data_IF_348552198597
#
_entry.id   IF_348552198597
#
_cell.length_a   1.000
_cell.length_b   1.000
_cell.length_c   1.000
_cell.angle_alpha   90.00
_cell.angle_beta   90.00
_cell.angle_gamma   90.00
#
_symmetry.space_group_name_H-M   'P 1'
#
loop_
_entity.id
_entity.type
_entity.pdbx_description
1 polymer ?
#
# COMPACT_ATOMS: atom_id res chain seq x y z
N UNK A 1 -16.66 -23.99 -24.82
CA UNK A 1 -18.20 -23.39 -24.99
C UNK A 1 -18.49 -23.50 -23.78
N UNK A 2 -18.55 -22.64 -22.93
CA UNK A 2 -19.30 -22.63 -22.02
C UNK A 2 -19.09 -21.00 -21.53
N UNK A 3 -20.14 -20.12 -22.18
CA UNK A 3 -20.21 -18.75 -21.64
C UNK A 3 -20.71 -18.43 -20.36
N UNK A 4 -20.14 -17.98 -19.19
CA UNK A 4 -21.34 -17.49 -17.91
C UNK A 4 -20.24 -15.98 -17.52
N UNK A 5 -21.05 -15.02 -18.19
CA UNK A 5 -22.01 -14.11 -17.18
C UNK A 5 -21.56 -12.91 -16.76
N UNK A 6 -20.85 -11.99 -17.04
CA UNK A 6 -21.26 -10.78 -16.13
C UNK A 6 -21.86 -11.05 -14.82
N UNK A 7 -21.56 -10.90 -13.45
CA UNK A 7 -22.41 -10.26 -13.15
C UNK A 7 -23.05 -8.76 -12.82
N UNK A 8 -24.04 -8.49 -13.28
CA UNK A 8 -25.24 -7.77 -13.00
C UNK A 8 -25.58 -7.03 -11.72
N UNK A 9 -24.53 -6.40 -10.70
CA UNK A 9 -25.01 -5.97 -9.64
C UNK A 9 -26.28 -5.10 -10.39
N UNK A 10 -27.19 -5.36 -9.93
CA UNK A 10 -28.70 -4.73 -9.83
C UNK A 10 -28.47 -3.50 -8.90
N UNK A 11 -27.83 -2.88 -9.64
CA UNK A 11 -28.35 -1.23 -9.34
C UNK A 11 -29.39 -0.78 -9.86
N UNK A 12 -30.30 -0.11 -9.26
CA UNK A 12 -31.67 0.04 -9.71
C UNK A 12 -31.27 1.31 -10.57
N UNK A 13 -32.08 1.38 -12.06
CA UNK A 13 -32.06 2.09 -13.24
C UNK A 13 -32.32 3.68 -12.72
N UNK A 14 -32.27 4.20 -12.01
CA UNK A 14 -32.58 5.95 -12.15
C UNK A 14 -31.43 6.20 -11.78
N UNK A 15 -29.86 5.85 -11.35
CA UNK A 15 -28.42 6.70 -11.13
C UNK A 15 -28.46 6.86 -12.57
N UNK A 16 -28.47 6.20 -13.79
CA UNK A 16 -28.09 5.85 -15.13
C UNK A 16 -27.11 7.20 -15.93
N UNK A 17 -27.46 8.22 -15.83
CA UNK A 17 -27.68 9.49 -16.53
C UNK A 17 -27.36 10.80 -15.90
N UNK A 18 -26.33 11.50 -15.26
CA UNK A 18 -25.90 12.19 -15.22
C UNK A 18 -24.52 13.01 -14.92
N UNK A 19 -24.06 11.95 -15.35
CA UNK A 19 -22.50 12.69 -15.50
C UNK A 19 -21.44 12.26 -16.85
N UNK A 20 -22.66 13.05 -17.58
CA UNK A 20 -21.33 13.50 -18.85
C UNK A 20 -20.49 14.62 -18.97
N UNK A 21 -19.63 14.73 -17.94
CA UNK A 21 -18.71 16.18 -17.71
C UNK A 21 -17.12 15.37 -17.35
N UNK A 22 -16.40 15.59 -18.17
CA UNK A 22 -14.98 14.94 -18.28
C UNK A 22 -14.09 16.13 -17.44
N UNK A 23 -14.94 17.43 -16.55
CA UNK A 23 -14.46 17.94 -15.74
C UNK A 23 -13.45 17.89 -14.54
N UNK A 24 -12.53 17.39 -14.19
CA UNK A 24 -11.26 17.59 -13.35
C UNK A 24 -11.34 19.31 -12.74
N UNK A 25 -12.04 19.75 -13.60
CA UNK A 25 -11.61 21.54 -13.04
C UNK A 25 -13.01 22.48 -12.52
N UNK A 26 -13.99 21.81 -12.11
CA UNK A 26 -15.16 22.98 -11.87
C UNK A 26 -16.29 21.87 -10.33
N UNK A 27 -15.68 21.76 -9.56
CA UNK A 27 -15.89 21.84 -8.00
C UNK A 27 -15.47 22.70 -6.81
N UNK A 28 -15.39 24.00 -7.15
CA UNK A 28 -15.07 24.78 -6.09
C UNK A 28 -14.15 24.57 -5.29
N UNK A 29 -13.05 24.82 -5.64
CA UNK A 29 -11.19 24.94 -4.78
C UNK A 29 -10.68 23.90 -4.61
N UNK A 30 -9.30 23.93 -5.10
CA UNK A 30 -8.32 23.23 -5.44
C UNK A 30 -8.36 22.42 -3.96
N UNK A 31 -8.84 21.07 -3.98
CA UNK A 31 -8.55 20.25 -2.85
C UNK A 31 -7.20 20.01 -3.77
N UNK A 32 -6.14 20.11 -2.41
CA UNK A 32 -4.88 19.66 -2.79
C UNK A 32 -5.04 18.07 -2.38
N UNK A 33 -4.57 17.01 -2.87
CA UNK A 33 -4.14 15.81 -2.61
C UNK A 33 -4.06 15.40 -1.27
N UNK A 34 -3.54 16.19 -0.31
CA UNK A 34 -3.91 16.25 0.94
C UNK A 34 -5.12 16.09 1.68
N UNK A 35 -6.03 16.79 0.51
CA UNK A 35 -7.76 16.75 1.16
C UNK A 35 -8.38 15.95 0.38
N UNK A 36 -7.89 15.13 -0.20
CA UNK A 36 -9.08 13.95 -1.03
C UNK A 36 -9.76 13.31 0.09
N UNK A 37 -9.64 13.01 1.44
CA UNK A 37 -10.35 12.89 2.44
C UNK A 37 -11.73 13.65 2.50
N UNK A 38 -11.79 14.75 2.55
CA UNK A 38 -13.02 15.74 2.10
C UNK A 38 -13.92 15.30 1.10
N UNK A 39 -13.03 15.08 0.11
CA UNK A 39 -14.31 14.67 -1.73
C UNK A 39 -14.97 13.30 -0.71
N UNK A 40 -13.62 12.19 -0.22
CA UNK A 40 -14.97 11.27 -0.31
C UNK A 40 -15.74 11.22 0.85
N UNK A 41 -16.01 11.80 2.17
CA UNK A 41 -16.96 12.51 3.21
C UNK A 41 -17.90 13.00 1.70
N UNK A 42 -17.69 14.03 1.23
CA UNK A 42 -19.18 15.03 0.63
C UNK A 42 -19.45 13.47 -0.57
N UNK A 43 -18.74 12.85 -0.91
CA UNK A 43 -19.70 11.99 -1.83
C UNK A 43 -20.41 10.61 -0.66
N UNK A 44 -20.06 10.30 0.27
CA UNK A 44 -20.52 9.95 1.26
C UNK A 44 -21.70 10.66 1.37
N UNK A 45 -22.24 11.36 1.85
CA UNK A 45 -23.17 12.53 2.62
C UNK A 45 -23.93 12.91 1.07
N UNK A 46 -23.77 12.70 0.09
CA UNK A 46 -24.11 13.63 -1.14
C UNK A 46 -24.93 12.36 -1.82
N UNK A 47 -24.23 11.37 -2.25
CA UNK A 47 -24.88 9.83 -2.92
C UNK A 47 -25.05 8.90 -1.64
N UNK A 48 -24.68 8.60 -0.52
CA UNK A 48 -24.65 7.51 0.15
C UNK A 48 -23.80 6.67 0.49
N UNK A 49 -23.78 5.37 0.56
CA UNK A 49 -22.80 4.44 0.69
C UNK A 49 -22.21 4.03 -0.42
N UNK A 50 -22.82 4.13 -1.63
CA UNK A 50 -21.73 3.00 -2.99
C UNK A 50 -22.30 4.10 -3.99
N UNK A 51 -20.96 4.98 -4.81
CA UNK A 51 -20.70 5.94 -5.55
C UNK A 51 -19.76 5.38 -6.64
N UNK A 52 -20.19 5.20 -7.66
CA UNK A 52 -19.69 5.25 -8.73
C UNK A 52 -19.40 7.05 -9.61
N UNK A 53 -17.76 6.82 -10.21
CA UNK A 53 -17.01 7.91 -10.19
C UNK A 53 -16.59 7.75 -11.43
N UNK A 54 -16.68 8.47 -12.60
CA UNK A 54 -15.95 7.95 -14.19
C UNK A 54 -14.62 9.14 -13.89
N UNK A 55 -13.75 8.64 -14.32
CA UNK A 55 -12.23 9.30 -14.63
C UNK A 55 -12.05 8.43 -15.68
N UNK A 56 -12.48 10.18 -17.05
CA UNK A 56 -12.52 9.19 -18.15
C UNK A 56 -12.82 8.15 -18.21
N UNK A 57 -12.22 6.78 -19.32
CA UNK A 57 -12.38 5.94 -19.58
C UNK A 57 -12.55 4.64 -18.20
N UNK A 58 -12.16 5.23 -17.22
CA UNK A 58 -11.97 3.99 -15.88
C UNK A 58 -12.85 4.70 -14.91
N UNK A 59 -14.00 3.57 -14.67
CA UNK A 59 -14.75 3.78 -13.65
C UNK A 59 -14.15 3.33 -12.10
N UNK A 60 -14.52 4.62 -11.08
CA UNK A 60 -13.69 3.61 -9.86
C UNK A 60 -15.64 3.74 -9.24
N UNK A 61 -15.83 2.60 -8.20
CA UNK A 61 -16.67 2.54 -7.27
C UNK A 61 -16.00 3.13 -5.56
N UNK A 62 -16.66 3.91 -5.06
CA UNK A 62 -16.43 4.22 -3.82
C UNK A 62 -17.49 3.51 -3.05
N UNK A 63 -16.81 2.57 -1.88
CA UNK A 63 -17.52 1.61 -1.25
C UNK A 63 -17.48 2.20 0.56
N UNK A 64 -18.13 2.81 0.68
CA UNK A 64 -18.21 3.34 2.06
C UNK A 64 -18.79 2.21 3.27
N UNK A 65 -19.40 0.95 3.24
CA UNK A 65 -19.79 0.42 4.19
C UNK A 65 -19.12 -0.10 4.67
N UNK A 66 -19.15 -1.23 5.82
CA UNK A 66 -18.29 -2.75 5.97
C UNK A 66 -18.68 -3.76 5.46
N UNK A 67 -19.87 -3.66 5.51
CA UNK A 67 -20.40 -5.34 4.83
C UNK A 67 -20.70 -5.05 3.43
N UNK A 68 -20.55 -4.30 2.68
CA UNK A 68 -19.95 -4.10 0.99
C UNK A 68 -18.58 -4.06 1.13
N UNK A 69 -18.46 -3.72 1.81
CA UNK A 69 -16.06 -4.09 1.98
C UNK A 69 -15.66 -5.64 2.24
N UNK A 70 -16.70 -5.99 2.90
CA UNK A 70 -16.27 -7.60 3.39
C UNK A 70 -16.49 -7.95 2.04
N UNK A 71 -18.03 -7.79 1.48
CA UNK A 71 -18.25 -8.18 0.10
C UNK A 71 -17.46 -8.46 -0.69
N UNK A 72 -16.44 -7.04 -1.40
CA UNK A 72 -15.60 -6.82 -2.09
C UNK A 72 -14.49 -7.61 -1.72
N UNK A 73 -13.49 -7.56 -0.49
CA UNK A 73 -12.48 -8.71 -0.01
C UNK A 73 -13.04 -9.96 -0.65
N UNK A 74 -14.33 -10.43 0.04
CA UNK A 74 -14.88 -12.08 -0.31
C UNK A 74 -14.51 -12.45 -1.78
N UNK A 75 -15.09 -11.56 -2.73
CA UNK A 75 -15.14 -11.64 -3.96
C UNK A 75 -13.20 -11.99 -4.57
N UNK A 76 -12.58 -11.03 -3.38
CA UNK A 76 -10.87 -11.18 -3.76
C UNK A 76 -10.56 -12.13 -4.19
N UNK A 77 -9.97 -12.37 -5.04
CA UNK A 77 -9.02 -13.71 -5.59
C UNK A 77 -7.74 -13.75 -4.60
N UNK A 78 -6.80 -14.59 -5.21
CA UNK A 78 -5.61 -15.19 -4.47
C UNK A 78 -4.37 -13.82 -4.35
N UNK A 79 -5.08 -13.82 -5.37
CA UNK A 79 -4.03 -12.30 -6.73
C UNK A 79 -4.17 -10.71 -6.65
N UNK A 80 -5.29 -10.28 -5.21
CA UNK A 80 -5.59 -7.99 -5.92
C UNK A 80 -4.94 -7.69 -7.11
N UNK A 81 -5.93 -7.14 -7.08
CA UNK A 81 -5.02 -6.46 -8.33
C UNK A 81 -4.92 -4.72 -7.72
N UNK A 82 -3.71 -4.38 -7.14
CA UNK A 82 -4.00 -2.96 -7.08
C UNK A 82 -3.37 -2.24 -7.77
N UNK A 83 -4.03 -0.71 -8.29
CA UNK A 83 -3.34 0.22 -9.15
C UNK A 83 -2.56 0.49 -8.61
N UNK A 84 -1.37 0.58 -9.49
CA UNK A 84 0.28 1.15 -8.87
C UNK A 84 0.28 2.34 -8.51
N UNK A 85 0.62 2.62 -7.07
CA UNK A 85 0.63 3.53 -6.44
C UNK A 85 1.12 4.94 -7.10
N UNK A 86 2.01 4.77 -7.85
CA UNK A 86 3.41 5.64 -8.52
C UNK A 86 3.69 4.97 -9.87
N UNK A 87 2.52 5.09 -10.69
CA UNK A 87 3.32 4.59 -12.24
C UNK A 87 4.54 5.61 -12.93
N UNK A 88 4.47 6.64 -12.40
CA UNK A 88 6.10 6.96 -12.33
C UNK A 88 7.03 6.52 -11.87
N UNK A 89 7.28 6.19 -10.75
CA UNK A 89 7.81 5.10 -9.89
C UNK A 89 7.96 3.63 -10.96
N UNK A 90 7.25 3.27 -10.96
CA UNK A 90 7.55 1.89 -11.68
C UNK A 90 8.23 2.43 -13.42
N UNK A 91 8.05 2.86 -13.65
CA UNK A 91 8.18 3.65 -15.21
C UNK A 91 9.75 3.68 -14.86
N UNK A 92 10.42 4.18 -13.98
CA UNK A 92 11.74 4.70 -13.29
C UNK A 92 12.86 3.80 -13.04
N UNK A 93 11.77 3.07 -12.66
CA UNK A 93 12.57 1.72 -11.89
C UNK A 93 12.73 0.36 -12.95
N UNK A 94 11.97 0.65 -13.87
CA UNK A 94 11.72 0.06 -14.81
C UNK A 94 13.03 0.35 -16.20
N UNK A 95 13.43 1.41 -16.38
CA UNK A 95 14.38 1.83 -17.19
C UNK A 95 15.74 1.75 -16.67
N UNK A 96 15.93 1.74 -14.88
CA UNK A 96 17.22 1.81 -14.50
C UNK A 96 17.19 0.11 -14.05
N UNK A 97 16.34 -0.56 -14.83
CA UNK A 97 17.02 -2.24 -13.88
C UNK A 97 16.56 -2.58 -12.40
N UNK A 98 15.80 -1.13 -11.69
CA UNK A 98 16.15 -1.60 -10.41
C UNK A 98 14.54 -2.99 -10.08
N UNK A 99 14.93 -3.33 -9.42
CA UNK A 99 13.37 -4.03 -8.70
C UNK A 99 12.34 -2.96 -8.55
N UNK A 100 11.41 -3.95 -9.59
CA UNK A 100 9.60 -2.99 -9.21
C UNK A 100 9.30 -2.82 -7.74
N UNK A 101 9.50 -3.20 -7.16
CA UNK A 101 9.10 -3.60 -5.85
C UNK A 101 7.65 -4.10 -5.15
N UNK A 102 7.05 -4.34 -4.20
CA UNK A 102 5.85 -5.09 -3.78
C UNK A 102 4.29 -3.65 -4.29
N UNK A 103 4.93 -3.14 -4.39
CA UNK A 103 3.68 -1.96 -4.60
C UNK A 103 3.39 -1.68 -6.01
N UNK A 104 4.19 -2.00 -6.85
CA UNK A 104 4.47 -1.79 -8.28
C UNK A 104 4.25 -3.12 -8.91
N UNK A 105 3.91 -3.99 -8.56
CA UNK A 105 3.68 -5.13 -9.11
C UNK A 105 2.37 -6.12 -8.63
N UNK A 106 1.71 -6.92 -9.83
CA UNK A 106 0.67 -7.57 -9.61
C UNK A 106 0.33 -8.85 -10.53
N UNK A 107 -0.63 -9.71 -9.92
CA UNK A 107 -0.63 -11.15 -10.70
C UNK A 107 0.37 -11.74 -9.99
N UNK A 108 1.02 -12.99 -10.86
CA UNK A 108 1.70 -13.88 -10.40
C UNK A 108 3.42 -13.55 -9.58
N UNK A 109 3.78 -12.21 -10.23
CA UNK A 109 4.98 -11.95 -9.96
C UNK A 109 5.01 -11.38 -8.33
N UNK A 110 3.72 -10.39 -8.08
CA UNK A 110 3.17 -10.04 -7.17
C UNK A 110 3.11 -10.92 -6.07
N UNK A 111 2.69 -12.56 -6.20
CA UNK A 111 2.29 -13.54 -5.20
C UNK A 111 3.27 -14.02 -5.14
N UNK A 112 3.75 -14.14 -5.62
CA UNK A 112 5.33 -15.11 -5.61
C UNK A 112 6.13 -13.99 -4.16
N UNK A 113 6.73 -13.04 -4.93
CA UNK A 113 7.06 -11.82 -3.84
C UNK A 113 6.53 -11.74 -2.60
N UNK A 114 5.06 -11.32 -1.83
CA UNK A 114 4.41 -11.27 -1.21
C UNK A 114 4.24 -12.20 -0.63
N UNK A 115 4.62 -13.68 -1.00
CA UNK A 115 4.62 -14.66 -0.28
C UNK A 115 5.42 -14.91 0.58
N UNK A 116 6.82 -14.98 -0.34
CA UNK A 116 7.97 -14.74 0.15
C UNK A 116 8.30 -13.56 1.48
N UNK A 117 8.10 -12.21 1.18
CA UNK A 117 8.06 -11.70 2.09
C UNK A 117 7.23 -11.64 3.45
N UNK A 118 6.10 -12.31 3.40
CA UNK A 118 4.92 -12.95 4.49
C UNK A 118 5.54 -13.67 5.23
N UNK A 119 6.21 -14.67 4.68
CA UNK A 119 6.90 -15.73 5.76
C UNK A 119 7.61 -15.14 6.16
N UNK A 120 8.65 -14.22 6.19
CA UNK A 120 9.89 -13.95 6.38
C UNK A 120 9.58 -12.43 7.74
N UNK A 121 8.10 -12.00 7.64
CA UNK A 121 7.97 -10.74 8.21
C UNK A 121 7.12 -11.14 9.13
N UNK A 122 5.41 -11.80 8.76
CA UNK A 122 4.30 -11.59 9.28
C UNK A 122 3.92 -13.00 10.02
N UNK A 123 4.91 -14.41 10.12
CA UNK A 123 4.61 -15.22 10.95
C UNK A 123 5.09 -15.24 12.30
N UNK A 124 4.05 -15.08 13.52
CA UNK A 124 4.32 -15.18 14.47
C UNK A 124 5.65 -15.04 15.23
N UNK A 125 6.31 -16.73 14.46
CA UNK A 125 7.58 -16.53 15.10
C UNK A 125 8.50 -15.93 14.86
N UNK A 126 8.65 -14.95 13.40
CA UNK A 126 9.48 -14.40 13.13
C UNK A 126 9.47 -13.34 13.63
N UNK A 127 8.31 -12.53 14.14
CA UNK A 127 7.82 -11.26 14.86
C UNK A 127 8.64 -11.59 16.21
N UNK A 128 8.17 -12.30 16.82
CA UNK A 128 8.90 -12.68 18.08
C UNK A 128 10.82 -12.57 17.71
N UNK A 129 11.10 -13.24 16.67
CA UNK A 129 12.64 -12.90 16.80
C UNK A 129 13.13 -11.38 16.55
N UNK A 130 12.69 -10.49 15.90
CA UNK A 130 13.22 -9.41 15.52
C UNK A 130 12.43 -8.00 16.61
N UNK A 131 10.92 -8.37 17.66
CA UNK A 131 10.64 -7.52 18.11
C UNK A 131 11.51 -6.94 19.28
N UNK A 132 12.34 -8.12 19.35
CA UNK A 132 12.97 -7.40 20.82
C UNK A 132 14.09 -6.35 19.78
N UNK A 133 14.55 -6.33 19.08
CA UNK A 133 15.27 -5.19 18.63
C UNK A 133 14.53 -3.58 17.76
N UNK A 134 13.19 -4.05 17.91
CA UNK A 134 12.33 -3.05 17.20
C UNK A 134 12.46 -2.01 18.67
N UNK A 135 12.09 -3.30 20.19
CA UNK A 135 11.81 -2.60 20.82
C UNK A 135 12.95 -1.59 21.89
N UNK A 136 14.27 -2.70 21.35
CA UNK A 136 15.56 -1.36 21.48
C UNK A 136 15.56 -0.19 21.12
N UNK A 137 14.93 0.37 19.68
CA UNK A 137 15.35 1.46 18.98
C UNK A 137 14.00 2.06 19.24
N UNK A 138 12.53 1.60 19.79
CA UNK A 138 11.60 2.38 20.65
C UNK A 138 11.80 2.70 21.72
N UNK A 139 12.39 2.21 22.72
CA UNK A 139 13.13 2.66 24.26
C UNK A 139 13.86 3.92 24.12
N UNK A 140 15.41 3.50 22.79
CA UNK A 140 16.23 4.75 22.90
C UNK A 140 15.55 5.72 22.30
N UNK A 141 14.34 6.18 21.30
CA UNK A 141 13.78 7.16 20.76
C UNK A 141 12.46 7.56 21.94
N UNK A 142 11.92 6.83 23.02
CA UNK A 142 11.92 7.36 24.19
C UNK A 142 12.86 8.27 24.94
N UNK A 143 13.56 7.69 25.11
CA UNK A 143 14.89 8.30 25.99
C UNK A 143 15.19 9.97 25.31
N UNK A 144 15.39 9.83 24.27
CA UNK A 144 15.91 10.76 23.41
C UNK A 144 14.86 12.00 23.45
N UNK A 145 13.44 11.20 23.50
CA UNK A 145 12.11 12.56 23.42
C UNK A 145 12.27 12.88 25.08
N UNK A 146 12.27 11.90 26.14
CA UNK A 146 12.25 12.02 27.47
C UNK A 146 13.33 13.58 27.66
N UNK A 147 14.38 13.68 26.85
CA UNK A 147 15.18 14.19 26.95
C UNK A 147 15.16 15.74 25.83
N UNK A 148 14.23 16.00 25.33
CA UNK A 148 14.00 16.85 24.11
C UNK A 148 12.57 17.42 24.20
N UNK A 149 11.89 17.03 25.67
CA UNK A 149 10.72 17.68 26.45
C UNK A 149 11.04 18.85 26.72
N UNK A 150 10.29 20.45 26.93
CA UNK A 150 10.35 21.35 28.07
C UNK A 150 9.78 20.88 28.94
N UNK A 151 10.24 22.24 29.91
CA UNK A 151 9.32 22.23 31.25
C UNK A 151 8.08 21.91 31.35
N UNK A 152 7.59 21.75 30.16
CA UNK A 152 5.89 21.39 29.89
C UNK A 152 5.49 20.26 29.27
N UNK A 153 6.40 19.32 29.35
CA UNK A 153 6.26 18.12 28.70
C UNK A 153 6.29 17.92 27.26
N UNK A 154 6.41 19.30 26.38
CA UNK A 154 6.00 19.37 24.85
C UNK A 154 7.46 19.03 24.28
N UNK A 155 7.33 18.26 23.18
CA UNK A 155 8.70 18.56 22.10
C UNK A 155 8.19 19.29 21.06
N UNK A 156 8.70 19.92 20.40
CA UNK A 156 8.77 20.96 19.61
C UNK A 156 9.21 20.49 18.76
N UNK A 157 8.64 20.09 17.17
CA UNK A 157 8.92 19.35 15.85
C UNK A 157 8.80 17.66 16.39
N UNK A 158 8.02 17.07 16.90
CA UNK A 158 7.69 15.85 16.74
C UNK A 158 7.56 15.18 16.02
N UNK A 159 7.07 15.88 14.86
CA UNK A 159 6.48 14.96 13.25
C UNK A 159 8.43 14.41 12.91
N UNK A 160 8.86 15.68 13.06
CA UNK A 160 10.69 15.26 12.45
C UNK A 160 11.42 14.37 13.61
N UNK A 161 11.59 14.78 14.54
CA UNK A 161 11.89 12.90 15.66
C UNK A 161 11.49 11.84 15.35
N UNK A 162 10.13 11.94 14.78
CA UNK A 162 9.05 10.72 14.34
C UNK A 162 10.08 10.10 13.07
N UNK A 163 10.02 11.44 12.13
CA UNK A 163 10.79 11.12 11.08
C UNK A 163 12.12 10.51 10.55
N UNK A 164 12.90 10.82 11.73
CA UNK A 164 14.07 10.30 11.85
C UNK A 164 13.94 8.84 12.52
N UNK A 165 13.23 8.56 13.49
CA UNK A 165 12.97 7.85 14.27
C UNK A 165 12.80 6.42 13.21
N UNK A 166 11.65 6.47 12.15
CA UNK A 166 10.77 5.62 11.43
C UNK A 166 12.35 5.78 10.20
N UNK A 167 13.24 6.08 10.28
CA UNK A 167 14.23 5.75 8.86
C UNK A 167 15.38 5.48 9.69
N UNK A 168 15.29 4.91 11.08
CA UNK A 168 16.28 3.83 11.65
C UNK A 168 15.87 2.77 11.94
N UNK A 169 14.41 2.21 11.35
CA UNK A 169 13.68 1.10 11.02
C UNK A 169 14.19 0.23 9.92
N UNK A 170 14.17 0.99 9.03
CA UNK A 170 15.01 0.31 7.83
C UNK A 170 16.78 -0.22 8.19
N UNK A 171 17.29 0.89 8.71
CA UNK A 171 18.79 -0.18 9.66
C UNK A 171 18.72 -1.42 9.81
N UNK A 172 17.66 -1.50 10.76
CA UNK A 172 17.07 -2.90 11.53
C UNK A 172 16.01 -3.68 10.58
N UNK A 173 15.37 -3.14 9.40
CA UNK A 173 15.51 -4.63 8.64
C UNK A 173 16.39 -4.97 7.97
N UNK A 174 17.70 -4.22 7.48
CA UNK A 174 19.12 -4.43 7.69
C UNK A 174 20.00 -5.79 8.61
N UNK A 175 19.53 -5.46 9.52
CA UNK A 175 20.04 -6.24 10.76
C UNK A 175 19.26 -7.65 11.08
N UNK A 176 17.90 -7.14 10.68
CA UNK A 176 16.61 -8.64 10.70
C UNK A 176 17.16 -9.52 9.68
N UNK A 177 17.59 -8.65 8.58
CA UNK A 177 17.77 -10.09 7.68
C UNK A 177 19.26 -10.44 7.32
N UNK A 178 20.04 -9.82 8.36
CA UNK A 178 21.57 -10.44 8.35
C UNK A 178 21.48 -11.49 9.21
N UNK A 179 20.65 -11.34 10.62
CA UNK A 179 20.77 -11.83 11.57
C UNK A 179 19.55 -13.39 11.01
N UNK A 180 18.70 -13.12 9.96
CA UNK A 180 18.14 -14.33 9.57
C UNK A 180 18.75 -15.04 8.63
N UNK A 181 20.01 -14.48 8.74
CA UNK A 181 21.11 -15.36 7.63
C UNK A 181 21.02 -15.47 6.33
N UNK A 182 19.77 -14.85 5.40
CA UNK A 182 20.08 -14.61 3.92
C UNK A 182 21.21 -13.44 3.14
N UNK A 183 21.97 -14.84 3.32
CA UNK A 183 23.17 -14.24 2.09
C UNK A 183 22.35 -13.49 1.00
N UNK A 184 23.11 -12.37 0.48
CA UNK A 184 22.88 -11.96 -0.63
C UNK A 184 23.12 -12.92 -1.71
N UNK A 185 22.00 -13.09 -2.43
CA UNK A 185 22.45 -14.33 -3.65
C UNK A 185 23.54 -14.07 -4.48
N UNK A 186 24.59 -14.75 -4.38
CA UNK A 186 26.19 -14.15 -5.28
C UNK A 186 25.10 -15.03 -6.47
N UNK A 187 25.43 -14.16 -7.76
CA UNK A 187 24.60 -14.36 -9.27
C UNK A 187 25.98 -14.91 -9.63
N UNK A 188 26.42 -16.09 -9.22
CA UNK A 188 27.21 -17.01 -9.74
C UNK A 188 27.60 -18.29 -9.53
N UNK A 189 26.15 -19.07 -10.13
CA UNK A 189 26.50 -20.58 -10.13
C UNK A 189 25.62 -21.16 -11.21
N UNK A 190 24.95 -20.59 -12.05
CA UNK A 190 24.02 -20.89 -12.94
C UNK A 190 25.02 -21.20 -14.47
N UNK A 191 26.07 -21.20 -14.67
CA UNK A 191 27.08 -21.12 -15.86
C UNK A 191 27.31 -22.07 -16.08
N UNK A 192 27.25 -23.07 -14.74
CA UNK A 192 28.11 -24.58 -15.08
C UNK A 192 27.54 -25.60 -14.99
N UNK A 193 26.26 -25.80 -15.90
CA UNK A 193 25.95 -27.11 -16.29
C UNK A 193 24.78 -26.80 -17.61
N UNK A 194 26.28 -26.87 -18.42
CA UNK A 194 25.09 -26.78 -20.11
C UNK A 194 26.34 -27.38 -21.12
N UNK A 195 27.20 -28.13 -20.42
CA UNK A 195 28.34 -29.37 -21.39
C UNK A 195 28.80 -30.29 -20.89
N UNK A 196 27.81 -31.60 -21.18
CA UNK A 196 28.29 -32.95 -21.84
C UNK A 196 27.25 -33.44 -21.20
#
# INVERSE_FOLDING_TARGET
MAALTLFEIRLPLHVLNHLQNPLYHKLDGYYQVSQYHKVLAGLYQKYGPLVRQNFGSNPVVHVFEPDDIKTVYMSEGTMPHVVPLQETVQVFREQNKLSPGLGNINGEEWYKLRSAIRKMILRPKEVHYYLPFVNSVAMDFVKHINKKKDSEGVVNGLKDEVAKWSQEYPLLHRKILEALRIKPGTSESVARNSDH
#
